data_IF_602589023240
#
_entry.id   IF_602589023240
#
_cell.length_a   1.000
_cell.length_b   1.000
_cell.length_c   1.000
_cell.angle_alpha   90.00
_cell.angle_beta   90.00
_cell.angle_gamma   90.00
#
_symmetry.space_group_name_H-M   'P 1'
#
loop_
_entity.id
_entity.type
_entity.pdbx_description
1 polymer ?
#
# COMPACT_ATOMS: atom_id res chain seq x y z
N UNK A 1 10.41 -16.74 9.58
CA UNK A 1 10.97 -15.45 8.44
C UNK A 1 10.86 -13.97 8.98
N UNK A 2 10.54 -13.48 9.97
CA UNK A 2 10.27 -12.31 10.06
C UNK A 2 11.65 -12.07 11.42
N UNK A 3 12.21 -13.18 11.71
CA UNK A 3 13.33 -12.79 12.62
C UNK A 3 14.65 -12.75 12.07
N UNK A 4 15.42 -12.51 11.02
CA UNK A 4 16.67 -12.34 10.32
C UNK A 4 16.98 -10.78 10.53
N UNK A 5 17.86 -10.19 12.03
CA UNK A 5 18.47 -9.27 11.47
C UNK A 5 18.91 -8.16 10.33
N UNK A 6 19.07 -9.01 9.09
CA UNK A 6 18.86 -8.45 7.89
C UNK A 6 17.87 -8.51 6.83
N UNK A 7 16.65 -8.43 7.15
CA UNK A 7 15.47 -7.74 6.30
C UNK A 7 15.62 -6.73 6.37
N UNK A 8 16.45 -5.66 5.98
CA UNK A 8 16.16 -4.15 5.33
C UNK A 8 15.79 -4.24 4.37
N UNK A 9 14.39 -3.69 4.19
CA UNK A 9 13.08 -3.35 3.47
C UNK A 9 13.82 -3.36 2.15
N UNK A 10 13.93 -3.78 1.46
CA UNK A 10 14.60 -3.52 -0.31
C UNK A 10 14.54 -2.06 -0.46
N UNK A 11 15.22 -0.94 -0.72
CA UNK A 11 15.05 0.18 -1.40
C UNK A 11 13.90 -0.03 -2.24
N UNK A 12 13.23 0.34 -2.47
CA UNK A 12 12.10 0.24 -3.78
C UNK A 12 12.59 1.42 -4.48
N UNK A 13 13.06 0.80 -5.46
CA UNK A 13 13.57 2.20 -6.63
C UNK A 13 12.17 2.39 -7.44
N UNK A 14 11.80 3.44 -8.42
CA UNK A 14 10.70 3.83 -9.36
C UNK A 14 10.58 2.57 -9.89
N UNK A 15 9.53 1.89 -10.42
CA UNK A 15 9.16 0.89 -11.24
C UNK A 15 7.79 0.41 -10.42
N UNK A 16 7.62 -1.10 -11.32
CA UNK A 16 6.50 -2.00 -11.34
C UNK A 16 6.54 -2.64 -10.32
N UNK A 17 5.68 -2.49 -9.20
CA UNK A 17 5.58 -3.71 -8.20
C UNK A 17 4.20 -4.49 -8.02
N UNK A 18 3.96 -5.42 -7.45
CA UNK A 18 3.02 -6.66 -7.15
C UNK A 18 3.09 -6.94 -6.19
N UNK A 19 2.22 -6.81 -5.72
CA UNK A 19 1.69 -7.76 -4.16
C UNK A 19 1.61 -8.86 -4.29
N UNK A 20 1.99 -9.84 -3.50
CA UNK A 20 2.13 -11.69 -3.48
C UNK A 20 2.60 -11.87 -2.11
N UNK A 21 1.69 -13.06 -1.59
CA UNK A 21 2.30 -13.73 -0.86
C UNK A 21 0.99 -13.13 0.50
N UNK A 22 1.32 -13.64 1.37
CA UNK A 22 0.12 -13.27 2.90
C UNK A 22 -0.05 -11.91 3.12
N UNK A 23 0.48 -10.91 2.32
CA UNK A 23 -0.16 -9.44 2.14
C UNK A 23 -1.33 -9.22 1.41
N UNK A 24 -1.53 -10.49 1.06
CA UNK A 24 -2.73 -10.91 -0.67
C UNK A 24 -2.01 -10.38 -1.72
N UNK A 25 -2.91 -9.66 -2.70
CA UNK A 25 -3.19 -9.49 -4.53
C UNK A 25 -3.12 -8.25 -4.63
N UNK A 26 -3.11 -7.14 -3.72
CA UNK A 26 -3.67 -6.02 -3.76
C UNK A 26 -3.39 -5.00 -2.45
N UNK A 27 -3.61 -3.69 -2.64
CA UNK A 27 -3.24 -2.85 -2.01
C UNK A 27 -4.90 -2.44 -1.32
N UNK A 28 -4.70 -1.97 0.31
CA UNK A 28 -5.53 -2.02 0.36
C UNK A 28 -6.55 -1.01 0.10
N UNK A 29 -8.06 -0.56 -0.33
CA UNK A 29 -8.88 0.22 -0.33
C UNK A 29 -9.31 0.63 0.66
N UNK A 30 -9.55 -0.17 1.66
CA UNK A 30 -10.70 0.94 2.97
C UNK A 30 -9.31 1.34 3.76
N UNK A 31 -10.04 2.91 4.06
CA UNK A 31 -9.18 3.27 5.30
C UNK A 31 -9.02 2.34 6.58
N UNK A 32 -7.92 2.45 7.31
CA UNK A 32 -7.30 1.31 7.91
C UNK A 32 -7.05 2.98 9.40
N UNK A 33 -8.13 2.99 10.52
CA UNK A 33 -8.43 3.76 11.18
C UNK A 33 -7.73 3.82 12.90
N UNK A 34 -6.47 2.97 12.85
CA UNK A 34 -5.68 2.10 13.77
C UNK A 34 -4.37 2.03 12.89
N UNK A 35 -3.81 2.86 14.15
CA UNK A 35 -1.98 2.52 14.29
C UNK A 35 -1.72 1.05 13.89
N UNK A 36 -0.14 0.32 14.09
CA UNK A 36 0.51 -0.52 14.08
C UNK A 36 -0.35 -1.56 13.56
N UNK A 37 -0.57 -1.69 12.57
CA UNK A 37 -1.73 -2.89 12.38
C UNK A 37 -1.54 -3.60 11.06
N UNK A 38 -1.27 -4.50 10.26
CA UNK A 38 -0.96 -5.03 9.07
C UNK A 38 0.42 -4.95 8.81
N UNK A 39 1.25 -4.66 10.04
CA UNK A 39 2.81 -4.76 10.18
C UNK A 39 3.57 -3.79 9.94
N UNK A 40 2.37 -2.83 9.94
CA UNK A 40 3.41 -1.45 9.70
C UNK A 40 2.86 -0.14 10.85
N UNK A 41 3.50 0.76 11.06
CA UNK A 41 3.20 1.34 12.28
C UNK A 41 2.25 2.30 12.08
N UNK A 42 2.45 2.73 10.51
CA UNK A 42 1.45 3.60 9.68
C UNK A 42 1.14 3.47 8.69
N UNK A 43 -0.36 2.35 8.82
CA UNK A 43 -0.80 1.63 7.91
C UNK A 43 -1.31 2.69 6.40
N UNK A 44 -0.95 2.27 5.61
CA UNK A 44 -1.52 2.60 4.01
C UNK A 44 -2.55 2.48 3.36
N UNK A 45 -3.55 2.81 2.63
CA UNK A 45 -4.25 2.41 1.97
C UNK A 45 -4.60 3.29 0.94
N UNK A 46 -4.74 2.71 -0.69
CA UNK A 46 -4.72 3.55 -1.49
C UNK A 46 -6.56 4.03 -1.45
N UNK A 47 -6.53 5.57 -1.65
CA UNK A 47 -7.50 6.61 -1.97
C UNK A 47 -7.95 6.14 -3.22
N UNK A 48 -9.06 5.00 -3.53
CA UNK A 48 -9.78 4.68 -4.83
C UNK A 48 -10.20 3.61 -5.08
N UNK A 49 -10.30 3.30 -6.18
CA UNK A 49 -11.25 2.31 -6.50
C UNK A 49 -10.12 1.54 -7.01
N UNK A 50 -9.19 -0.17 -6.64
CA UNK A 50 -8.67 -0.59 -7.95
C UNK A 50 -9.14 -0.99 -8.97
N UNK A 51 -8.54 -1.15 -10.20
CA UNK A 51 -8.83 -1.33 -11.12
C UNK A 51 -9.37 -2.92 -11.60
N UNK A 52 -10.71 -3.12 -12.02
CA UNK A 52 -11.30 -4.75 -11.68
C UNK A 52 -11.29 -5.03 -13.13
N UNK A 53 -11.09 -4.71 -14.21
CA UNK A 53 -10.50 -4.95 -15.43
C UNK A 53 -9.17 -5.33 -15.70
N UNK A 54 -8.69 -6.39 -16.94
CA UNK A 54 -7.52 -6.64 -17.30
C UNK A 54 -7.02 -5.36 -17.98
N UNK A 55 -5.79 -5.01 -18.15
CA UNK A 55 -5.34 -3.94 -19.04
C UNK A 55 -5.92 -2.43 -18.88
N UNK A 56 -7.08 -2.18 -17.47
CA UNK A 56 -7.24 -1.55 -17.03
C UNK A 56 -6.29 -0.12 -15.78
N UNK A 57 -5.98 0.74 -15.82
CA UNK A 57 -4.89 1.41 -14.66
C UNK A 57 -6.22 2.75 -14.51
N UNK A 58 -5.91 2.73 -12.61
CA UNK A 58 -6.39 3.57 -12.49
C UNK A 58 -5.41 4.63 -11.34
N UNK A 59 -5.49 5.81 -11.48
CA UNK A 59 -4.46 6.73 -10.73
C UNK A 59 -5.09 6.99 -9.35
N UNK A 60 -4.71 6.48 -8.26
CA UNK A 60 -4.77 7.19 -7.11
C UNK A 60 -3.74 7.81 -6.18
N UNK A 61 -4.10 7.98 -4.83
CA UNK A 61 -3.13 8.63 -3.89
C UNK A 61 -2.70 7.31 -2.90
N UNK A 62 -1.91 7.62 -2.14
CA UNK A 62 -1.76 6.36 -0.59
C UNK A 62 -2.02 7.38 0.27
N UNK A 63 -2.70 7.11 0.67
CA UNK A 63 -3.36 7.60 2.16
C UNK A 63 -2.53 6.93 3.71
N UNK A 64 -2.16 7.79 4.46
CA UNK A 64 -1.67 6.44 5.54
C UNK A 64 -2.06 7.76 6.87
N UNK A 65 -2.31 6.51 7.72
CA UNK A 65 -3.45 6.95 9.58
C UNK A 65 -2.08 7.17 10.00
N UNK A 66 -2.56 8.47 10.27
CA UNK A 66 -1.17 9.20 11.57
C UNK A 66 -2.06 9.93 13.01
N UNK A 67 -3.13 9.14 12.94
CA UNK A 67 -3.94 9.85 14.21
C UNK A 67 -5.02 10.15 13.33
N UNK A 68 -5.38 11.06 12.57
CA UNK A 68 -5.83 11.26 11.74
C UNK A 68 -5.92 10.55 10.29
N UNK A 69 -7.59 10.42 9.78
CA UNK A 69 -7.80 10.11 8.40
C UNK A 69 -7.14 10.28 7.38
N UNK A 70 -6.52 9.75 6.61
CA UNK A 70 -5.67 10.35 5.41
C UNK A 70 -4.49 11.56 6.03
N UNK A 71 -4.15 11.36 7.23
CA UNK A 71 -3.07 12.08 7.81
C UNK A 71 -1.73 12.86 6.83
N UNK A 72 -1.26 11.54 6.14
CA UNK A 72 -0.38 11.85 5.20
C UNK A 72 -0.56 11.30 4.13
N UNK A 73 -0.07 11.36 2.54
CA UNK A 73 -0.30 11.27 1.56
C UNK A 73 1.00 11.44 0.33
N UNK A 74 1.19 10.42 -0.15
CA UNK A 74 2.17 9.91 -0.97
C UNK A 74 1.82 10.53 -2.47
N UNK A 75 2.89 10.70 -3.43
CA UNK A 75 2.72 11.10 -5.18
C UNK A 75 1.65 10.08 -5.60
N UNK A 76 0.95 10.26 -6.28
CA UNK A 76 -0.11 9.53 -7.04
C UNK A 76 0.66 8.61 -7.64
N UNK A 77 0.18 7.37 -7.72
CA UNK A 77 0.62 5.91 -7.80
C UNK A 77 -0.65 5.68 -8.90
N UNK A 78 -0.03 4.57 -10.39
CA UNK A 78 -1.03 4.11 -11.09
C UNK A 78 -1.24 2.72 -10.62
N UNK A 79 -1.98 2.25 -10.24
CA UNK A 79 -2.73 0.58 -10.17
C UNK A 79 -3.08 -0.11 -11.17
N UNK A 80 -2.94 -0.84 -12.12
CA UNK A 80 -3.15 -1.91 -13.09
C UNK A 80 -3.36 -3.11 -12.47
N UNK A 81 -4.39 -3.50 -13.18
CA UNK A 81 -5.02 -5.30 -13.02
C UNK A 81 -4.36 -6.04 -14.50
#
# INVERSE_FOLDING_TARGET
CCWSPYDTSPSLTPGWYRFTGSAGSSILTTPVLTTSTCGATYPGYFNGTLPSTVGASVTGTVCFYTGTPCGYSLAPITAVN
#
